data_IF_199886380812
#
_entry.id   IF_199886380812
#
_cell.length_a   1.000
_cell.length_b   1.000
_cell.length_c   1.000
_cell.angle_alpha   90.00
_cell.angle_beta   90.00
_cell.angle_gamma   90.00
#
_symmetry.space_group_name_H-M   'P 1'
#
loop_
_entity.id
_entity.type
_entity.pdbx_description
1 polymer ?
#
# COMPACT_ATOMS: atom_id res chain seq x y z
N UNK A 1 -7.62 27.49 -74.25
CA UNK A 1 -7.03 26.89 -73.31
C UNK A 1 -7.35 27.12 -71.95
N UNK A 2 -8.53 26.68 -71.49
CA UNK A 2 -8.99 27.19 -70.33
C UNK A 2 -8.58 26.32 -69.23
N UNK A 3 -7.47 26.65 -68.61
CA UNK A 3 -7.83 25.50 -67.18
C UNK A 3 -8.39 26.60 -65.95
N UNK A 4 -9.28 25.44 -66.14
CA UNK A 4 -10.38 25.70 -64.77
C UNK A 4 -9.79 25.34 -63.31
N UNK A 5 -9.36 26.52 -62.88
CA UNK A 5 -8.67 26.28 -61.42
C UNK A 5 -9.82 25.66 -60.49
N UNK A 6 -9.64 24.48 -59.87
CA UNK A 6 -10.21 23.82 -59.42
C UNK A 6 -10.18 24.55 -57.94
N UNK A 7 -10.68 25.67 -57.32
CA UNK A 7 -11.15 25.95 -55.85
C UNK A 7 -11.39 24.25 -55.01
N UNK A 8 -10.69 24.11 -54.31
CA UNK A 8 -11.55 23.30 -53.03
C UNK A 8 -10.90 23.63 -52.06
N UNK A 9 -11.25 24.73 -51.57
CA UNK A 9 -11.17 24.77 -50.18
C UNK A 9 -12.18 24.41 -49.26
N UNK A 10 -12.07 23.42 -49.09
CA UNK A 10 -12.46 22.56 -48.13
C UNK A 10 -12.28 22.72 -46.90
N UNK A 11 -13.35 23.75 -46.33
CA UNK A 11 -13.08 24.56 -45.21
C UNK A 11 -14.09 23.48 -43.83
N UNK A 12 -13.75 24.09 -42.54
CA UNK A 12 -14.53 23.12 -41.54
C UNK A 12 -15.68 23.75 -41.57
N UNK A 13 -16.52 22.66 -41.52
CA UNK A 13 -18.14 23.26 -41.51
C UNK A 13 -18.60 23.18 -40.16
N UNK A 14 -19.76 24.25 -39.71
CA UNK A 14 -20.00 24.87 -38.25
C UNK A 14 -20.37 23.71 -37.54
N UNK A 15 -20.91 22.56 -38.10
CA UNK A 15 -21.41 21.36 -37.51
C UNK A 15 -20.50 19.79 -37.21
N UNK A 16 -18.97 19.90 -38.08
CA UNK A 16 -18.07 19.53 -37.66
C UNK A 16 -17.34 20.20 -36.38
N UNK A 17 -17.41 21.34 -36.47
CA UNK A 17 -16.77 22.33 -34.74
C UNK A 17 -17.71 21.73 -33.81
N UNK A 18 -19.02 22.22 -33.93
CA UNK A 18 -19.79 21.75 -33.00
C UNK A 18 -19.31 19.70 -32.15
N UNK A 19 -19.53 19.27 -33.20
CA UNK A 19 -19.48 17.89 -32.89
C UNK A 19 -17.66 17.84 -32.55
N UNK A 20 -16.84 18.33 -32.91
CA UNK A 20 -15.42 17.97 -32.47
C UNK A 20 -15.47 18.43 -31.38
N UNK A 21 -15.85 19.91 -31.19
CA UNK A 21 -15.59 20.30 -29.61
C UNK A 21 -16.63 19.61 -28.43
N UNK A 22 -18.01 18.46 -28.57
CA UNK A 22 -18.53 18.18 -28.07
C UNK A 22 -17.46 16.87 -27.30
N UNK A 23 -16.72 16.23 -28.45
CA UNK A 23 -16.15 15.18 -28.06
C UNK A 23 -15.02 15.58 -27.78
N UNK A 24 -14.24 16.60 -27.42
CA UNK A 24 -13.00 16.83 -27.28
C UNK A 24 -13.30 17.28 -25.29
N UNK A 25 -14.54 18.13 -25.08
CA UNK A 25 -14.92 18.57 -24.06
C UNK A 25 -14.88 17.09 -23.22
N UNK A 26 -15.76 15.99 -23.64
CA UNK A 26 -15.85 14.64 -23.44
C UNK A 26 -14.78 13.94 -22.64
N UNK A 27 -13.79 13.76 -23.89
CA UNK A 27 -12.85 13.33 -23.70
C UNK A 27 -11.75 14.22 -22.45
N UNK A 28 -11.72 15.15 -22.11
CA UNK A 28 -10.98 16.07 -21.49
C UNK A 28 -11.54 15.62 -19.98
N UNK A 29 -12.77 15.44 -19.93
CA UNK A 29 -13.61 15.10 -18.44
C UNK A 29 -13.53 13.60 -17.94
N UNK A 30 -13.09 12.82 -19.18
CA UNK A 30 -12.99 11.41 -18.75
C UNK A 30 -11.45 11.23 -18.28
N UNK A 31 -10.72 11.97 -18.87
CA UNK A 31 -8.83 11.85 -18.77
C UNK A 31 -9.04 12.78 -17.06
N UNK A 32 -9.57 13.72 -17.37
CA UNK A 32 -9.49 14.37 -15.49
C UNK A 32 -9.87 13.35 -14.36
N UNK A 33 -10.85 12.93 -14.38
CA UNK A 33 -11.62 11.44 -13.30
C UNK A 33 -10.23 10.43 -13.60
N UNK A 34 -10.12 10.19 -14.67
CA UNK A 34 -8.48 9.06 -14.69
C UNK A 34 -7.61 9.60 -13.79
N UNK A 35 -6.99 11.33 -14.25
CA UNK A 35 -6.18 11.39 -13.58
C UNK A 35 -6.15 11.60 -11.76
N UNK A 36 -7.57 12.05 -11.40
CA UNK A 36 -7.53 12.01 -10.52
C UNK A 36 -7.39 10.43 -8.90
N UNK A 37 -8.08 9.68 -9.70
CA UNK A 37 -8.13 8.08 -9.48
C UNK A 37 -6.76 7.21 -9.57
N UNK A 38 -5.76 7.97 -10.67
CA UNK A 38 -4.30 7.78 -10.63
C UNK A 38 -3.45 8.24 -9.61
N UNK A 39 -3.57 9.39 -9.16
CA UNK A 39 -3.03 10.21 -7.96
C UNK A 39 -3.29 9.84 -7.15
N UNK A 40 -4.45 9.18 -6.43
CA UNK A 40 -5.06 9.23 -5.34
C UNK A 40 -4.30 7.21 -5.40
N UNK A 41 -4.36 6.35 -6.38
CA UNK A 41 -4.28 5.42 -6.05
C UNK A 41 -2.19 5.01 -5.70
N UNK A 42 -1.48 6.34 -6.63
CA UNK A 42 -0.18 6.38 -6.14
C UNK A 42 0.46 6.66 -4.82
N UNK A 43 -0.83 7.95 -4.05
CA UNK A 43 -0.07 7.61 -2.94
C UNK A 43 -0.42 6.86 -2.00
N UNK A 44 -1.61 5.99 -2.32
CA UNK A 44 -2.08 4.86 -1.15
C UNK A 44 -0.95 3.72 -1.42
N UNK A 45 -0.16 3.47 -2.89
CA UNK A 45 0.65 2.29 -3.02
C UNK A 45 2.13 2.53 -2.47
N UNK A 46 2.52 4.47 -2.53
CA UNK A 46 3.69 4.72 -1.86
C UNK A 46 3.25 4.43 -0.13
N UNK A 47 2.46 4.99 0.28
CA UNK A 47 1.78 4.68 1.59
C UNK A 47 2.09 2.87 2.13
N UNK A 48 1.42 2.44 1.31
CA UNK A 48 1.43 0.89 1.75
C UNK A 48 2.67 0.03 1.61
N UNK A 49 3.30 0.70 0.49
CA UNK A 49 5.24 0.62 0.53
C UNK A 49 5.91 0.37 1.39
N UNK A 50 5.91 2.01 2.24
CA UNK A 50 5.84 2.32 3.06
C UNK A 50 5.89 1.77 4.75
N UNK A 51 4.57 1.16 5.05
CA UNK A 51 4.47 0.30 6.36
C UNK A 51 4.65 -0.89 6.03
N UNK A 52 4.98 -1.52 4.68
CA UNK A 52 5.51 -2.53 4.45
C UNK A 52 6.75 -2.83 4.64
N UNK A 53 7.56 -1.86 4.34
CA UNK A 53 9.04 -1.70 4.57
C UNK A 53 9.30 -1.81 6.24
N UNK A 54 8.42 -1.16 6.78
CA UNK A 54 8.65 -0.68 7.96
C UNK A 54 7.84 -1.98 9.07
N UNK A 55 6.95 -2.46 8.51
CA UNK A 55 6.67 -3.88 8.94
C UNK A 55 7.72 -4.92 8.80
N UNK A 56 8.38 -4.84 7.81
CA UNK A 56 9.63 -5.88 7.20
C UNK A 56 10.91 -5.65 8.19
N UNK A 57 11.06 -4.27 8.54
CA UNK A 57 12.23 -3.58 9.54
C UNK A 57 12.13 -4.28 10.50
N UNK A 58 10.79 -4.16 10.90
CA UNK A 58 10.39 -4.68 12.59
C UNK A 58 10.39 -6.12 12.68
N UNK A 59 10.65 -7.23 11.54
CA UNK A 59 10.69 -8.75 11.72
C UNK A 59 11.70 -8.76 11.39
N UNK A 60 13.25 -8.24 11.21
CA UNK A 60 14.16 -8.48 10.88
C UNK A 60 15.20 -8.26 12.52
N UNK A 61 14.44 -7.03 12.83
CA UNK A 61 14.92 -7.06 14.62
C UNK A 61 14.22 -8.73 15.69
N UNK A 62 13.94 -9.42 15.08
CA UNK A 62 13.92 -10.55 15.80
C UNK A 62 13.99 -11.79 14.71
N UNK A 63 15.35 -12.24 14.00
CA UNK A 63 15.81 -13.21 13.31
C UNK A 63 15.82 -14.66 13.84
N UNK A 64 15.18 -14.56 15.70
CA UNK A 64 15.20 -16.20 16.16
C UNK A 64 14.44 -15.69 17.64
N UNK A 65 13.99 -16.84 18.15
CA UNK A 65 13.35 -17.00 19.12
C UNK A 65 14.19 -16.43 20.24
N UNK A 66 15.58 -16.67 20.78
CA UNK A 66 16.36 -15.94 21.44
C UNK A 66 16.25 -14.46 21.61
N UNK A 67 15.95 -13.52 20.07
CA UNK A 67 15.97 -12.28 20.10
C UNK A 67 15.08 -11.67 20.42
N UNK A 68 13.57 -12.10 21.25
CA UNK A 68 12.48 -11.82 21.31
C UNK A 68 12.90 -11.73 22.61
N UNK A 69 14.00 -11.77 23.75
CA UNK A 69 13.92 -12.30 24.56
C UNK A 69 12.69 -12.83 25.77
N UNK A 70 11.91 -13.82 25.35
CA UNK A 70 10.97 -14.72 25.23
C UNK A 70 11.81 -16.16 25.73
N UNK A 71 11.59 -16.58 27.22
CA UNK A 71 11.91 -17.52 27.60
C UNK A 71 10.73 -18.84 27.42
N UNK A 72 11.12 -20.07 26.68
CA UNK A 72 9.98 -21.06 26.76
C UNK A 72 9.99 -21.60 28.35
N UNK A 73 8.20 -21.53 28.41
CA UNK A 73 8.16 -22.28 30.19
C UNK A 73 7.66 -23.67 30.04
N UNK A 74 8.31 -24.43 28.63
CA UNK A 74 7.27 -25.80 28.42
C UNK A 74 5.99 -26.14 28.21
N UNK A 75 5.21 -25.51 27.78
CA UNK A 75 3.63 -25.22 27.75
C UNK A 75 3.51 -25.72 26.59
N UNK A 76 2.41 -26.82 26.55
CA UNK A 76 1.78 -27.91 25.80
C UNK A 76 0.64 -26.69 24.50
N UNK A 77 0.52 -25.73 24.78
CA UNK A 77 -0.86 -24.64 24.77
C UNK A 77 -0.21 -23.38 23.71
N UNK A 78 -1.15 -23.36 22.30
CA UNK A 78 -0.59 -21.83 21.71
C UNK A 78 -0.60 -20.91 23.10
N UNK A 79 0.75 -20.00 23.03
CA UNK A 79 0.94 -18.80 23.57
C UNK A 79 1.21 -17.77 22.57
N UNK A 80 0.56 -16.49 22.52
CA UNK A 80 1.13 -15.20 21.79
C UNK A 80 1.53 -14.34 22.79
N UNK A 81 2.47 -13.65 22.49
CA UNK A 81 3.30 -12.53 23.19
C UNK A 81 3.56 -10.81 22.40
N UNK A 82 3.31 -10.17 22.60
CA UNK A 82 3.93 -8.37 22.41
C UNK A 82 4.89 -8.17 22.59
N UNK A 83 5.59 -8.40 20.97
CA UNK A 83 7.44 -8.07 21.43
C UNK A 83 7.25 -6.07 21.58
N UNK A 84 6.53 -5.84 20.08
CA UNK A 84 6.45 -4.03 20.34
C UNK A 84 5.10 -3.60 20.05
N UNK A 85 4.52 -2.81 21.21
CA UNK A 85 3.49 -1.98 21.03
C UNK A 85 3.55 -0.58 20.77
N UNK A 86 3.87 0.13 19.69
CA UNK A 86 4.52 1.41 19.76
C UNK A 86 3.23 2.58 19.40
N UNK A 87 3.37 3.49 19.24
CA UNK A 87 2.29 4.74 18.50
C UNK A 87 3.58 5.68 18.40
N UNK A 88 3.43 6.40 16.98
CA UNK A 88 3.73 7.98 17.11
C UNK A 88 3.83 8.49 14.83
N UNK A 89 4.42 8.93 15.08
CA UNK A 89 4.78 9.65 13.80
C UNK A 89 5.69 8.95 13.28
N UNK A 90 5.26 8.49 11.75
CA UNK A 90 6.42 8.13 10.97
C UNK A 90 6.62 9.26 9.72
N UNK A 91 8.12 9.17 9.02
CA UNK A 91 7.73 10.46 8.22
C UNK A 91 7.24 9.08 6.94
N UNK A 92 6.61 10.07 6.31
CA UNK A 92 6.16 9.73 5.01
C UNK A 92 5.01 8.80 5.13
N UNK A 93 4.16 8.54 6.27
CA UNK A 93 3.03 7.86 6.37
C UNK A 93 2.24 9.03 7.03
N UNK A 94 0.58 8.94 6.44
CA UNK A 94 -0.11 10.04 7.06
C UNK A 94 -0.69 9.81 8.52
N UNK A 95 -0.67 10.64 9.42
CA UNK A 95 -1.10 10.41 10.52
C UNK A 95 -0.33 9.82 11.32
N UNK A 96 -0.92 9.74 12.41
CA UNK A 96 -0.57 8.59 13.73
C UNK A 96 -0.29 7.05 13.45
N UNK A 97 1.22 6.62 13.95
CA UNK A 97 1.17 5.62 12.99
C UNK A 97 1.62 4.09 14.15
N UNK A 98 1.20 3.12 14.42
CA UNK A 98 0.74 2.22 15.53
C UNK A 98 1.44 0.53 14.80
N UNK A 99 2.52 0.22 15.27
CA UNK A 99 3.58 -0.59 15.34
C UNK A 99 3.25 -1.61 16.20
N UNK A 100 2.64 -2.82 15.81
CA UNK A 100 2.69 -3.78 16.59
C UNK A 100 3.29 -5.13 16.20
N UNK A 101 4.07 -5.90 16.95
CA UNK A 101 4.95 -7.13 16.59
C UNK A 101 4.67 -7.87 17.64
N UNK A 102 3.63 -9.32 17.56
CA UNK A 102 3.57 -10.16 18.14
C UNK A 102 3.93 -11.59 17.61
N UNK A 103 5.06 -11.94 18.73
CA UNK A 103 5.37 -13.81 18.68
C UNK A 103 4.14 -14.89 19.06
N UNK A 104 3.50 -15.62 17.93
CA UNK A 104 3.20 -17.13 18.39
C UNK A 104 3.80 -18.28 18.41
N UNK A 105 3.71 -18.87 19.33
CA UNK A 105 3.78 -20.37 19.32
C UNK A 105 2.59 -21.57 19.10
N UNK A 106 2.92 -21.70 18.15
CA UNK A 106 1.46 -22.17 17.68
C UNK A 106 0.88 -23.49 18.04
N UNK A 107 2.32 -24.30 18.52
CA UNK A 107 2.41 -25.82 19.58
C UNK A 107 2.56 -25.67 20.96
N UNK A 108 2.80 -24.43 21.26
CA UNK A 108 3.66 -23.90 22.51
C UNK A 108 4.81 -23.96 22.34
N UNK A 109 5.66 -23.51 23.58
CA UNK A 109 6.81 -22.65 23.74
C UNK A 109 7.81 -23.85 24.17
N UNK A 110 8.47 -25.16 23.48
CA UNK A 110 9.81 -25.74 24.48
C UNK A 110 11.06 -25.21 23.36
N UNK A 111 11.72 -25.88 23.81
CA UNK A 111 13.27 -24.94 23.90
C UNK A 111 13.50 -25.84 22.28
N UNK A 112 13.86 -24.42 21.49
CA UNK A 112 13.60 -24.86 19.83
C UNK A 112 12.13 -25.27 18.93
N UNK A 113 11.38 -24.79 19.34
CA UNK A 113 10.06 -24.81 18.63
C UNK A 113 9.71 -23.21 17.75
N UNK A 114 8.98 -23.67 16.93
CA UNK A 114 8.88 -22.89 15.59
C UNK A 114 7.64 -21.83 15.95
N UNK A 115 8.22 -20.54 15.72
CA UNK A 115 7.80 -19.11 16.60
C UNK A 115 7.01 -18.31 15.29
N UNK A 116 6.18 -17.74 15.15
CA UNK A 116 5.62 -17.08 14.05
C UNK A 116 5.41 -15.51 14.38
N UNK A 117 6.61 -14.87 13.91
CA UNK A 117 6.80 -13.29 14.06
C UNK A 117 5.88 -12.60 13.13
N UNK A 118 5.05 -12.21 13.67
CA UNK A 118 3.83 -11.06 12.92
C UNK A 118 4.10 -9.53 13.51
N UNK A 119 4.52 -8.77 12.29
CA UNK A 119 4.38 -7.08 12.32
C UNK A 119 3.02 -6.64 11.63
N UNK A 120 2.60 -5.97 12.58
CA UNK A 120 1.06 -5.28 11.71
C UNK A 120 1.81 -3.57 12.14
N UNK A 121 1.60 -3.13 11.14
CA UNK A 121 1.91 -1.74 10.61
C UNK A 121 0.48 -0.92 10.34
N UNK A 122 -0.51 0.11 11.60
CA UNK A 122 -1.59 0.76 11.47
C UNK A 122 -1.28 1.71 10.89
N UNK A 123 -1.62 2.68 9.58
CA UNK A 123 -1.44 4.03 9.55
C UNK A 123 -2.95 4.52 8.96
N UNK A 124 -2.69 6.40 9.04
CA UNK A 124 -3.95 7.42 8.56
C UNK A 124 -5.14 6.76 9.40
N UNK A 125 -6.13 8.13 8.87
CA UNK A 125 -7.49 8.13 9.56
C UNK A 125 -8.55 7.32 9.64
N UNK A 126 -8.19 6.20 7.96
CA UNK A 126 -8.70 5.04 7.90
C UNK A 126 -8.54 3.93 8.51
N UNK A 127 -7.31 4.09 9.62
CA UNK A 127 -6.63 2.82 10.31
C UNK A 127 -6.55 1.44 9.31
N UNK A 128 -5.65 1.97 7.60
CA UNK A 128 -5.33 1.15 6.72
C UNK A 128 -4.35 0.15 7.76
N UNK A 129 -4.11 -0.87 7.28
CA UNK A 129 -3.06 -2.06 7.96
C UNK A 129 -2.47 -2.67 7.02
N UNK A 130 -0.76 -2.75 7.43
CA UNK A 130 -0.12 -3.80 6.90
C UNK A 130 0.21 -4.81 7.41
N UNK A 131 0.82 -5.73 7.40
CA UNK A 131 0.79 -7.23 8.07
C UNK A 131 2.17 -8.29 7.29
N UNK A 132 3.26 -8.44 7.88
CA UNK A 132 4.19 -8.95 7.65
C UNK A 132 4.16 -10.03 8.10
N UNK A 133 4.11 -11.60 7.78
CA UNK A 133 4.85 -12.17 9.16
C UNK A 133 6.16 -13.39 8.46
N UNK A 134 6.83 -13.93 9.47
CA UNK A 134 8.29 -14.89 9.65
C UNK A 134 7.92 -15.91 10.38
N UNK A 135 9.11 -16.74 10.43
CA UNK A 135 8.70 -18.05 10.52
C UNK A 135 10.12 -18.17 11.13
N UNK A 136 10.69 -18.42 12.76
CA UNK A 136 12.35 -18.31 13.49
C UNK A 136 11.71 -19.95 13.95
N UNK A 137 12.79 -19.79 14.22
CA UNK A 137 13.51 -21.06 15.60
C UNK A 137 14.49 -20.06 16.59
#
# INVERSE_FOLDING_TARGET
MTKKLTSLSAGFSAIELLVTLFVASALVLAFYQLFTVIDEGNVNAKNAAIASDLASSNLTKYPSVSSTGRTCSNTSSPTTHTLLNNSGNYEGLPGDVMQKVTVTFPKGCTNDDLAKIESTVTYGPDEKKVTQATYVN
#
